data_IF_333938299489
#
_entry.id   IF_333938299489
#
_cell.length_a   1.000
_cell.length_b   1.000
_cell.length_c   1.000
_cell.angle_alpha   90.00
_cell.angle_beta   90.00
_cell.angle_gamma   90.00
#
_symmetry.space_group_name_H-M   'P 1'
#
loop_
_entity.id
_entity.type
_entity.pdbx_description
1 polymer ?
#
# COMPACT_ATOMS: atom_id res chain seq x y z
N UNK A 1 7.70 -7.58 -6.31
CA UNK A 1 8.92 -6.56 -5.91
C UNK A 1 10.47 -6.90 -6.55
N UNK A 2 10.64 -8.47 -6.10
CA UNK A 2 11.66 -9.06 -6.61
C UNK A 2 12.43 -9.43 -8.00
N UNK A 3 11.26 -9.31 -8.81
CA UNK A 3 11.44 -9.52 -10.11
C UNK A 3 11.39 -8.49 -10.64
N UNK A 4 10.54 -7.48 -10.67
CA UNK A 4 10.59 -5.89 -11.43
C UNK A 4 12.22 -5.32 -11.10
N UNK A 5 12.83 -5.65 -9.78
CA UNK A 5 14.46 -5.48 -9.66
C UNK A 5 15.43 -6.33 -10.46
N UNK A 6 15.11 -7.81 -10.45
CA UNK A 6 16.03 -8.23 -11.13
C UNK A 6 15.62 -7.96 -12.93
N UNK A 7 14.70 -7.53 -13.50
CA UNK A 7 14.35 -7.56 -14.93
C UNK A 7 15.20 -6.40 -14.97
N UNK A 8 15.11 -4.93 -14.07
CA UNK A 8 15.20 -3.91 -14.40
C UNK A 8 17.23 -4.01 -14.14
N UNK A 9 18.25 -4.91 -13.46
CA UNK A 9 19.35 -5.02 -13.07
C UNK A 9 19.77 -5.69 -14.31
N UNK A 10 19.31 -6.87 -14.25
CA UNK A 10 19.76 -7.65 -16.23
C UNK A 10 19.48 -7.02 -16.85
N UNK A 11 18.90 -5.84 -17.39
CA UNK A 11 18.58 -5.00 -18.30
C UNK A 11 19.67 -3.91 -18.44
N UNK A 12 20.89 -4.01 -17.42
CA UNK A 12 21.33 -2.60 -17.28
C UNK A 12 23.03 -3.39 -17.00
N UNK A 13 22.82 -5.18 -17.21
CA UNK A 13 24.36 -5.75 -17.15
C UNK A 13 24.63 -6.37 -15.29
N UNK A 14 23.95 -6.04 -14.48
CA UNK A 14 23.72 -6.31 -13.37
C UNK A 14 23.24 -7.56 -12.98
N UNK A 15 23.25 -8.29 -11.67
CA UNK A 15 22.72 -9.53 -10.98
C UNK A 15 22.40 -8.83 -10.01
N UNK A 16 21.47 -9.91 -9.46
CA UNK A 16 20.72 -9.23 -8.07
C UNK A 16 20.94 -10.57 -7.72
N UNK A 17 21.84 -10.29 -6.30
CA UNK A 17 21.15 -11.29 -5.16
C UNK A 17 20.30 -11.06 -3.87
N UNK A 18 19.57 -12.43 -3.41
CA UNK A 18 17.98 -12.00 -3.17
C UNK A 18 18.73 -12.84 -1.99
N UNK A 19 18.57 -12.31 -0.42
CA UNK A 19 17.77 -12.79 0.96
C UNK A 19 17.04 -12.38 1.40
N UNK A 20 16.64 -13.42 2.40
CA UNK A 20 14.83 -13.44 3.00
C UNK A 20 15.28 -13.55 3.96
N UNK A 21 14.75 -12.61 5.00
CA UNK A 21 15.09 -12.42 6.66
C UNK A 21 13.51 -12.98 7.49
N UNK A 22 12.50 -12.92 6.62
CA UNK A 22 11.14 -13.29 7.74
C UNK A 22 10.95 -12.45 8.57
N UNK A 23 11.42 -11.17 8.83
CA UNK A 23 11.51 -10.25 9.31
C UNK A 23 12.58 -10.54 10.54
N UNK A 24 13.33 -11.64 10.49
CA UNK A 24 14.27 -11.60 11.35
C UNK A 24 15.59 -10.96 11.76
N UNK A 25 15.87 -9.75 12.55
CA UNK A 25 16.43 -8.74 12.94
C UNK A 25 18.31 -9.12 13.21
N UNK A 26 18.12 -10.71 13.13
CA UNK A 26 19.94 -11.26 13.28
C UNK A 26 19.84 -11.57 12.23
N UNK A 27 19.11 -12.13 11.43
CA UNK A 27 19.16 -12.66 10.15
C UNK A 27 19.92 -11.85 8.89
N UNK A 28 18.84 -10.51 9.29
CA UNK A 28 19.38 -9.11 8.39
C UNK A 28 20.54 -8.71 8.16
N UNK A 29 20.89 -8.96 9.92
CA UNK A 29 22.45 -8.09 10.16
C UNK A 29 23.38 -8.89 9.66
N UNK A 30 22.99 -10.46 9.88
CA UNK A 30 24.08 -11.65 9.10
C UNK A 30 24.05 -11.51 7.47
N UNK A 31 23.43 -11.29 7.24
CA UNK A 31 23.19 -11.32 5.45
C UNK A 31 23.63 -9.72 4.95
N UNK A 32 23.50 -8.53 5.59
CA UNK A 32 24.33 -7.14 5.27
C UNK A 32 25.75 -7.60 5.32
N UNK A 33 25.84 -8.42 6.45
CA UNK A 33 27.70 -8.49 6.32
C UNK A 33 27.68 -9.26 5.57
N UNK A 34 27.38 -10.54 5.34
CA UNK A 34 27.82 -11.62 4.11
C UNK A 34 27.78 -10.81 2.63
N UNK A 35 26.99 -10.14 2.61
CA UNK A 35 26.57 -9.01 1.29
C UNK A 35 27.98 -7.91 0.97
N UNK A 36 28.43 -7.76 2.11
CA UNK A 36 29.53 -6.79 2.74
C UNK A 36 31.22 -7.46 2.04
N UNK A 37 31.18 -8.71 2.74
CA UNK A 37 32.42 -9.48 2.58
C UNK A 37 32.21 -10.50 1.07
N UNK A 38 31.30 -10.07 0.75
CA UNK A 38 31.02 -10.51 -0.81
C UNK A 38 31.27 -9.52 -1.68
N UNK A 39 31.64 -7.93 -1.58
CA UNK A 39 31.90 -7.12 -1.73
C UNK A 39 30.26 -6.77 -3.07
N UNK A 40 29.19 -6.59 -2.54
CA UNK A 40 28.36 -6.33 -3.34
C UNK A 40 28.64 -4.81 -3.70
N UNK A 41 27.79 -4.22 -4.74
CA UNK A 41 27.84 -3.09 -4.62
C UNK A 41 27.29 -1.88 -4.09
N UNK A 42 26.19 -2.59 -3.85
CA UNK A 42 25.27 -1.64 -3.12
C UNK A 42 24.10 -3.09 -2.78
N UNK A 43 23.13 -2.22 -1.84
CA UNK A 43 22.06 -3.14 -1.85
C UNK A 43 20.59 -2.14 -1.68
N UNK A 44 20.03 -2.96 -1.89
CA UNK A 44 18.13 -2.43 -1.49
C UNK A 44 17.43 -3.02 -0.49
N UNK A 45 17.11 -2.55 0.35
CA UNK A 45 16.51 -2.79 1.50
C UNK A 45 15.29 -3.07 1.28
N UNK A 46 14.38 -4.19 1.58
CA UNK A 46 13.02 -3.71 1.38
C UNK A 46 12.40 -4.40 2.36
N UNK A 47 10.79 -3.92 2.23
CA UNK A 47 9.61 -4.46 2.97
C UNK A 47 8.26 -4.92 2.53
N UNK A 48 7.72 -5.69 2.88
CA UNK A 48 6.21 -6.58 1.98
C UNK A 48 5.42 -4.81 2.35
N UNK A 49 5.31 -4.30 3.34
CA UNK A 49 4.59 -3.16 3.75
C UNK A 49 5.32 -2.23 4.42
N UNK A 50 4.49 -0.72 3.76
CA UNK A 50 5.40 0.19 3.82
C UNK A 50 5.12 0.70 5.89
N UNK A 51 6.23 0.82 6.14
CA UNK A 51 6.41 1.04 7.78
C UNK A 51 8.02 1.89 8.34
N UNK A 52 7.62 2.70 9.26
CA UNK A 52 8.45 3.53 10.11
C UNK A 52 9.41 2.61 10.99
N UNK A 53 10.73 2.58 10.65
CA UNK A 53 11.88 1.45 10.96
C UNK A 53 13.57 2.48 11.06
N UNK A 54 13.96 1.84 12.30
CA UNK A 54 15.59 2.12 12.16
C UNK A 54 16.51 1.21 11.54
N UNK A 55 17.18 1.88 10.38
CA UNK A 55 18.07 1.08 9.37
C UNK A 55 18.87 0.56 10.54
N UNK A 56 19.38 -1.11 10.26
CA UNK A 56 20.78 -1.25 10.79
C UNK A 56 21.88 -0.72 10.83
N UNK A 57 22.83 -0.36 11.31
CA UNK A 57 24.14 -0.05 11.53
C UNK A 57 24.83 -0.57 10.06
N UNK A 58 24.77 -2.57 9.89
CA UNK A 58 25.61 -2.95 8.59
C UNK A 58 24.79 -2.43 7.47
N UNK A 59 23.65 -1.63 6.90
CA UNK A 59 23.44 -1.28 6.10
C UNK A 59 24.18 -0.34 5.52
N UNK A 60 24.94 0.79 6.76
CA UNK A 60 25.24 1.97 6.25
C UNK A 60 26.64 2.17 5.73
N UNK A 61 27.75 0.58 5.83
CA UNK A 61 28.88 0.27 5.23
C UNK A 61 28.53 0.51 3.84
N UNK A 62 27.26 -0.03 3.11
CA UNK A 62 27.04 0.16 1.73
C UNK A 62 25.85 1.24 1.28
N UNK A 63 25.98 1.73 -0.02
CA UNK A 63 25.08 2.64 -0.25
C UNK A 63 23.55 2.09 -0.41
N UNK A 64 22.73 2.13 0.21
CA UNK A 64 21.34 1.74 0.55
C UNK A 64 20.01 2.55 0.01
N UNK A 65 19.26 2.04 -0.88
CA UNK A 65 17.92 2.26 -1.38
C UNK A 65 17.17 1.55 -0.52
N UNK A 66 16.15 2.26 0.59
CA UNK A 66 14.99 1.79 0.60
C UNK A 66 13.78 1.82 0.13
N UNK A 67 13.30 0.55 0.01
CA UNK A 67 11.90 0.07 -0.49
C UNK A 67 10.59 -0.30 0.14
N UNK A 68 10.04 0.43 0.45
CA UNK A 68 8.97 0.80 1.43
C UNK A 68 8.82 1.13 2.77
N UNK A 69 9.99 1.39 2.97
CA UNK A 69 10.56 1.66 4.46
C UNK A 69 10.73 3.50 4.55
N UNK A 70 10.37 3.59 5.86
CA UNK A 70 10.29 5.39 6.18
C UNK A 70 11.80 5.26 7.22
N UNK A 71 12.81 5.76 7.09
CA UNK A 71 13.76 5.52 8.22
C UNK A 71 13.28 6.46 9.47
N UNK A 72 13.78 5.97 10.62
CA UNK A 72 13.41 6.61 11.77
C UNK A 72 14.60 7.42 12.10
N UNK A 73 15.70 7.29 11.33
CA UNK A 73 17.21 8.23 11.59
C UNK A 73 16.80 9.13 11.03
N UNK A 74 17.81 10.44 11.18
CA UNK A 74 17.80 11.23 10.40
C UNK A 74 18.81 11.10 9.05
N UNK A 75 19.54 10.19 8.56
CA UNK A 75 20.52 9.62 7.88
C UNK A 75 19.78 9.89 6.37
N UNK A 76 20.60 10.12 5.47
CA UNK A 76 20.03 10.68 3.80
C UNK A 76 20.09 9.32 3.14
N UNK A 77 18.85 8.99 2.99
CA UNK A 77 18.56 7.55 2.37
C UNK A 77 17.86 7.89 1.02
N UNK A 78 18.22 7.26 -0.41
CA UNK A 78 17.23 6.77 -1.23
C UNK A 78 15.68 6.37 -1.43
N UNK A 79 15.09 6.91 -0.96
CA UNK A 79 13.53 5.97 -0.61
C UNK A 79 12.73 5.61 -1.89
N UNK A 80 12.12 4.43 -2.13
CA UNK A 80 11.12 4.33 -3.36
C UNK A 80 10.19 3.49 -2.16
N UNK A 81 9.15 4.58 -2.56
CA UNK A 81 7.12 3.96 -1.74
C UNK A 81 6.54 4.52 -2.62
N UNK A 82 5.33 3.56 -2.65
CA UNK A 82 4.50 3.77 -3.11
C UNK A 82 3.67 5.03 -2.91
N UNK A 83 2.97 5.39 -3.30
CA UNK A 83 2.08 6.86 -3.52
C UNK A 83 0.69 6.15 -3.02
N UNK A 84 0.72 6.68 -1.91
CA UNK A 84 -0.56 5.61 -1.13
C UNK A 84 -1.41 7.12 -0.72
N UNK A 85 -0.66 8.40 -0.54
CA UNK A 85 -2.24 9.42 -0.24
C UNK A 85 -2.76 9.75 -1.47
N UNK A 86 -2.07 9.26 -2.85
CA UNK A 86 -2.61 9.55 -3.92
C UNK A 86 -3.73 8.31 -4.34
N UNK A 87 -3.50 7.46 -4.14
CA UNK A 87 -4.40 6.07 -3.84
C UNK A 87 -5.33 6.65 -3.06
N UNK A 88 -5.70 6.94 -1.96
CA UNK A 88 -6.62 7.40 -0.87
C UNK A 88 -7.16 8.43 -1.34
N UNK A 89 -6.23 9.24 -2.03
CA UNK A 89 -6.95 10.88 -2.54
C UNK A 89 -7.86 10.22 -3.78
N UNK A 90 -7.72 9.55 -4.88
CA UNK A 90 -8.12 9.08 -6.04
C UNK A 90 -9.27 7.97 -5.48
N UNK A 91 -9.69 6.88 -4.54
CA UNK A 91 -10.21 5.95 -4.25
C UNK A 91 -11.93 7.35 -3.60
N UNK A 92 -11.64 7.91 -3.05
CA UNK A 92 -12.23 9.17 -2.31
C UNK A 92 -13.36 10.06 -3.87
N UNK A 93 -11.86 10.37 -4.56
CA UNK A 93 -12.86 11.07 -5.51
C UNK A 93 -13.68 10.33 -6.68
N UNK A 94 -13.54 8.94 -6.53
CA UNK A 94 -13.98 8.07 -7.57
C UNK A 94 -15.07 7.66 -6.47
N UNK A 95 -15.56 7.70 -6.04
CA UNK A 95 -16.69 7.61 -5.24
C UNK A 95 -17.29 9.02 -4.78
N UNK A 96 -16.93 9.74 -4.98
CA UNK A 96 -17.79 11.15 -4.86
C UNK A 96 -17.80 11.49 -6.33
N UNK A 97 -17.58 11.25 -7.70
CA UNK A 97 -17.47 11.66 -8.34
C UNK A 97 -18.68 10.44 -9.20
N UNK A 98 -18.54 9.52 -8.64
CA UNK A 98 -20.18 8.76 -8.52
C UNK A 98 -21.17 8.65 -7.73
N UNK A 99 -21.14 9.56 -7.38
CA UNK A 99 -22.26 10.17 -6.70
C UNK A 99 -22.27 9.42 -5.09
N UNK A 100 -21.66 8.97 -4.41
CA UNK A 100 -22.10 8.16 -3.51
C UNK A 100 -21.84 9.58 -2.28
N UNK A 101 -22.77 9.16 -1.16
CA UNK A 101 -22.94 9.85 -0.10
C UNK A 101 -22.46 9.11 1.38
N UNK A 102 -23.17 7.80 1.48
CA UNK A 102 -23.24 7.25 2.41
C UNK A 102 -22.11 6.07 2.41
N UNK A 103 -21.05 6.73 2.90
CA UNK A 103 -19.63 5.92 2.66
C UNK A 103 -19.28 5.59 3.67
N UNK A 104 -18.83 4.20 4.64
CA UNK A 104 -18.06 3.71 5.36
C UNK A 104 -16.51 2.94 4.75
N UNK A 105 -15.77 3.53 5.74
CA UNK A 105 -14.47 3.05 5.79
C UNK A 105 -14.38 1.65 6.64
N UNK A 106 -13.82 0.93 5.57
CA UNK A 106 -13.23 -0.95 6.30
C UNK A 106 -12.34 -1.42 6.48
N UNK A 107 -11.64 -1.48 7.74
CA UNK A 107 -10.61 -1.82 7.76
C UNK A 107 -9.19 -0.66 9.13
N UNK A 108 -9.84 0.23 8.89
CA UNK A 108 -9.15 2.04 9.40
C UNK A 108 -10.18 2.52 10.64
N UNK A 109 -9.64 3.24 11.32
CA UNK A 109 -10.42 4.37 12.18
C UNK A 109 -10.70 5.60 11.50
N UNK A 110 -10.90 6.50 11.38
CA UNK A 110 -11.33 7.55 11.05
C UNK A 110 -10.07 9.19 11.51
N UNK A 111 -8.86 8.77 11.94
CA UNK A 111 -7.98 9.39 12.59
C UNK A 111 -6.55 8.57 12.00
N UNK A 112 -5.91 9.55 10.78
CA UNK A 112 -4.78 9.05 10.12
C UNK A 112 -3.36 8.65 11.65
N UNK A 113 -3.87 9.48 12.41
CA UNK A 113 -3.09 9.21 13.16
C UNK A 113 -2.89 7.39 14.04
N UNK A 114 -4.12 6.86 13.93
CA UNK A 114 -4.84 5.88 14.76
C UNK A 114 -4.78 4.46 13.49
N UNK A 115 -4.81 5.20 12.31
CA UNK A 115 -5.37 4.44 11.23
C UNK A 115 -5.25 3.05 11.36
N UNK A 116 -3.58 2.64 12.02
CA UNK A 116 -3.72 0.96 12.03
C UNK A 116 -2.63 0.38 12.73
N UNK A 117 -2.19 0.15 13.71
CA UNK A 117 -0.84 -0.39 14.15
C UNK A 117 0.36 -0.56 13.59
N UNK A 118 -0.10 -1.41 12.26
CA UNK A 118 1.35 -1.96 11.94
C UNK A 118 1.75 -0.97 10.18
N UNK A 119 0.86 -0.12 9.91
CA UNK A 119 1.67 0.69 9.21
C UNK A 119 1.42 2.14 8.53
N UNK A 120 1.63 2.41 7.92
CA UNK A 120 2.35 4.05 7.18
C UNK A 120 1.16 3.53 5.82
N UNK A 121 0.91 2.79 5.18
CA UNK A 121 0.26 2.88 4.34
C UNK A 121 -1.30 2.85 4.55
N UNK A 122 -1.68 2.21 5.93
CA UNK A 122 -2.96 2.56 6.23
C UNK A 122 -3.55 4.42 6.75
N UNK A 123 -2.83 4.99 6.93
CA UNK A 123 -2.54 6.36 7.80
C UNK A 123 -2.70 6.83 5.85
N UNK A 124 -1.49 6.91 5.41
CA UNK A 124 -1.84 7.42 4.03
C UNK A 124 -2.37 7.88 3.56
N UNK A 125 -3.01 6.42 2.74
CA UNK A 125 -4.31 6.22 1.98
C UNK A 125 -5.52 7.03 3.00
N UNK A 126 -5.82 7.07 4.14
CA UNK A 126 -6.74 7.11 4.72
C UNK A 126 -6.66 8.97 5.05
N UNK A 127 -5.14 9.88 5.19
CA UNK A 127 -5.31 11.06 5.02
C UNK A 127 -5.67 11.40 3.77
N UNK A 128 -5.32 10.72 2.65
CA UNK A 128 -5.42 11.10 1.54
C UNK A 128 -6.87 11.05 0.82
N UNK A 129 -7.57 9.64 1.64
CA UNK A 129 -9.11 10.30 1.33
C UNK A 129 -10.02 11.08 2.03
N UNK A 130 -9.54 11.47 3.43
CA UNK A 130 -10.09 12.56 3.78
C UNK A 130 -10.42 13.77 3.63
N UNK A 131 -8.91 14.17 2.75
CA UNK A 131 -8.93 15.06 2.58
C UNK A 131 -9.55 15.43 0.96
N UNK A 132 -10.09 14.80 0.07
CA UNK A 132 -10.90 14.74 -0.33
C UNK A 132 -12.72 15.00 -0.24
N UNK A 133 -13.30 13.73 0.91
CA UNK A 133 -14.18 13.89 1.38
C UNK A 133 -14.42 15.32 1.69
N UNK A 134 -13.55 15.80 3.00
CA UNK A 134 -13.30 17.45 3.02
C UNK A 134 -14.01 18.42 2.42
N UNK A 135 -13.24 18.15 0.74
CA UNK A 135 -12.94 19.07 -0.06
C UNK A 135 -14.30 19.21 -0.86
N UNK A 136 -15.18 17.76 -1.09
CA UNK A 136 -16.21 17.97 -1.57
C UNK A 136 -17.55 18.31 -0.42
N UNK A 137 -17.36 18.45 0.54
CA UNK A 137 -18.24 18.55 1.97
C UNK A 137 -18.75 17.24 2.16
N UNK A 138 -18.30 15.99 1.96
CA UNK A 138 -18.54 14.74 2.63
C UNK A 138 -18.36 14.27 3.81
N UNK A 139 -19.17 13.84 4.45
CA UNK A 139 -18.91 12.96 5.55
C UNK A 139 -18.55 11.41 5.32
N UNK A 140 -17.67 10.77 6.14
CA UNK A 140 -18.12 9.24 6.07
C UNK A 140 -19.29 9.03 6.61
N UNK A 141 -19.49 8.42 7.07
CA UNK A 141 -20.62 7.64 8.19
C UNK A 141 -20.31 6.91 9.18
N UNK A 142 -19.50 5.94 8.64
CA UNK A 142 -18.52 5.42 10.00
C UNK A 142 -17.21 4.86 9.54
N UNK A 143 -16.55 4.53 10.15
CA UNK A 143 -14.84 4.04 10.13
C UNK A 143 -15.05 2.91 11.14
N UNK A 144 -14.68 1.84 10.76
CA UNK A 144 -14.55 -0.24 11.37
C UNK A 144 -13.03 -0.51 11.40
N UNK A 145 -12.17 -0.25 12.42
CA UNK A 145 -10.87 -0.27 12.51
C UNK A 145 -11.12 -1.98 12.48
N UNK A 146 -9.57 -2.16 12.08
CA UNK A 146 -9.50 -4.02 12.91
C UNK A 146 -7.93 -4.05 12.62
N UNK A 147 -7.11 -4.50 13.52
CA UNK A 147 -5.89 -5.31 13.55
C UNK A 147 -5.49 -5.92 12.32
N UNK A 148 -6.53 -6.96 12.15
CA UNK A 148 -6.48 -8.17 11.22
C UNK A 148 -6.65 -7.68 9.60
N UNK A 149 -6.16 -7.55 8.47
CA UNK A 149 -7.10 -7.33 7.28
C UNK A 149 -7.53 -8.89 6.69
N UNK A 150 -8.06 -9.72 7.06
CA UNK A 150 -8.43 -10.77 6.62
C UNK A 150 -10.13 -10.84 6.55
N UNK A 151 -10.69 -11.81 5.78
CA UNK A 151 -11.74 -12.00 5.11
C UNK A 151 -13.11 -12.28 6.59
N UNK A 152 -12.43 -12.76 7.87
CA UNK A 152 -13.36 -12.83 8.67
C UNK A 152 -13.57 -11.65 9.17
N UNK A 153 -12.83 -11.03 9.28
CA UNK A 153 -12.40 -9.06 9.79
C UNK A 153 -13.89 -8.05 8.84
N UNK A 154 -13.60 -8.71 7.47
CA UNK A 154 -14.21 -7.75 6.88
C UNK A 154 -15.54 -8.31 6.86
N UNK A 155 -16.03 -9.43 6.61
CA UNK A 155 -17.49 -10.25 6.98
C UNK A 155 -18.23 -9.69 8.36
N UNK A 156 -16.88 -9.51 9.82
CA UNK A 156 -17.55 -9.11 10.62
C UNK A 156 -18.04 -7.60 10.77
N UNK A 157 -16.90 -6.68 9.94
CA UNK A 157 -17.33 -5.32 10.42
C UNK A 157 -18.26 -4.80 9.58
N UNK A 158 -18.47 -5.64 8.05
CA UNK A 158 -19.84 -5.42 7.10
C UNK A 158 -20.65 -5.72 7.90
N UNK A 159 -21.04 -6.75 8.39
CA UNK A 159 -22.11 -7.21 9.43
C UNK A 159 -22.40 -6.53 10.62
N UNK A 160 -21.90 -5.71 10.99
CA UNK A 160 -22.05 -5.17 12.47
C UNK A 160 -22.55 -3.48 11.51
N UNK A 161 -22.17 -3.24 10.49
CA UNK A 161 -22.82 -1.55 9.56
C UNK A 161 -24.13 -2.02 9.26
N UNK A 162 -24.61 -3.20 8.69
CA UNK A 162 -26.03 -3.68 8.14
C UNK A 162 -26.88 -3.91 9.37
N UNK A 163 -26.24 -4.75 10.20
CA UNK A 163 -27.04 -4.84 11.43
C UNK A 163 -27.53 -3.74 12.23
N UNK A 164 -26.50 -2.58 12.35
CA UNK A 164 -27.02 -1.45 13.02
C UNK A 164 -28.26 -0.16 12.27
N UNK A 165 -28.36 -1.02 11.29
CA UNK A 165 -29.91 -0.25 10.30
C UNK A 165 -28.83 1.41 10.00
N UNK A 166 -27.53 1.59 9.40
CA UNK A 166 -26.73 2.70 9.19
C UNK A 166 -27.37 2.25 7.59
N UNK A 167 -27.51 3.64 6.82
CA UNK A 167 -27.75 3.51 5.43
C UNK A 167 -26.19 3.50 5.06
N UNK A 168 -26.23 2.86 3.97
CA UNK A 168 -24.84 2.49 3.23
C UNK A 168 -24.90 2.46 1.16
N UNK A 169 -23.85 3.44 0.96
CA UNK A 169 -24.51 2.99 -0.42
C UNK A 169 -22.99 2.68 -0.93
N UNK A 170 -21.83 2.77 -0.08
CA UNK A 170 -20.26 2.42 -0.34
C UNK A 170 -20.02 1.87 0.56
N UNK A 171 -18.68 1.08 0.62
CA UNK A 171 -17.64 0.55 1.14
C UNK A 171 -16.43 0.77 0.47
N UNK A 172 -15.44 1.40 0.91
CA UNK A 172 -13.81 1.49 1.07
C UNK A 172 -13.52 0.39 2.19
N UNK A 173 -13.01 -0.18 1.35
CA UNK A 173 -12.03 -1.27 1.78
C UNK A 173 -10.92 -1.08 1.92
N UNK A 174 -10.03 -1.11 2.87
CA UNK A 174 -8.70 -0.82 2.41
C UNK A 174 -8.02 -2.28 2.40
N UNK A 175 -8.26 -3.34 1.98
CA UNK A 175 -7.79 -4.34 1.53
C UNK A 175 -8.83 -4.94 0.78
N UNK A 176 -7.99 -6.10 -0.38
CA UNK A 176 -9.10 -6.91 -1.00
C UNK A 176 -9.90 -8.16 -0.35
N UNK A 177 -9.24 -8.51 0.85
CA UNK A 177 -9.17 -9.37 1.90
C UNK A 177 -10.31 -8.78 2.70
N UNK A 178 -10.68 -7.47 2.89
CA UNK A 178 -11.43 -7.07 4.10
C UNK A 178 -13.04 -7.10 2.93
N UNK A 179 -12.74 -6.50 1.59
CA UNK A 179 -13.71 -6.47 0.48
C UNK A 179 -14.29 -7.76 0.61
N UNK A 180 -13.29 -8.83 0.20
CA UNK A 180 -13.66 -10.47 0.23
C UNK A 180 -15.04 -10.92 1.11
N UNK A 181 -14.16 -10.34 2.87
CA UNK A 181 -15.47 -10.60 3.26
C UNK A 181 -16.85 -9.84 3.67
N UNK A 182 -16.07 -8.31 3.28
CA UNK A 182 -18.13 -7.75 2.52
C UNK A 182 -18.56 -8.33 1.91
N UNK A 183 -18.18 -8.92 0.55
CA UNK A 183 -19.16 -9.29 -0.03
C UNK A 183 -20.23 -10.41 0.16
N UNK A 184 -19.32 -11.13 1.06
CA UNK A 184 -19.50 -12.63 1.93
C UNK A 184 -20.99 -12.24 2.85
N UNK A 185 -20.63 -10.96 3.44
CA UNK A 185 -21.50 -10.02 4.63
C UNK A 185 -22.73 -9.52 3.89
N UNK A 186 -22.71 -8.78 2.51
CA UNK A 186 -23.66 -8.16 1.67
C UNK A 186 -24.11 -9.78 1.24
N UNK A 187 -23.89 -10.52 0.72
CA UNK A 187 -24.26 -11.56 -0.24
C UNK A 187 -25.42 -12.27 0.63
N UNK A 188 -25.22 -12.35 2.24
CA UNK A 188 -25.90 -12.94 3.13
C UNK A 188 -27.32 -12.70 3.31
N UNK A 189 -26.93 -11.44 2.98
CA UNK A 189 -28.44 -10.30 3.58
C UNK A 189 -28.96 -9.61 2.22
N UNK A 190 -28.85 -10.52 0.85
CA UNK A 190 -29.57 -9.99 -0.42
C UNK A 190 -29.21 -8.99 -0.52
N UNK A 191 -28.16 -8.05 -0.27
CA UNK A 191 -27.36 -6.90 -0.57
C UNK A 191 -26.53 -6.91 -1.77
N UNK A 192 -27.19 -6.75 -2.48
CA UNK A 192 -26.38 -6.35 -4.46
C UNK A 192 -25.48 -5.25 -4.59
N UNK A 193 -24.03 -5.91 -5.13
CA UNK A 193 -22.75 -5.27 -5.81
C UNK A 193 -23.24 -5.09 -7.13
N UNK A 194 -23.24 -4.11 -7.73
CA UNK A 194 -23.09 -2.44 -6.95
C UNK A 194 -24.54 -2.04 -7.00
N UNK A 195 -25.20 -2.70 -7.38
CA UNK A 195 -26.71 -2.02 -6.84
C UNK A 195 -27.06 -1.16 -5.83
N UNK A 196 -27.24 -2.08 -4.83
CA UNK A 196 -27.34 -1.52 -3.64
C UNK A 196 -26.00 -0.65 -2.42
N UNK A 197 -25.09 -1.10 -2.99
CA UNK A 197 -23.80 -1.12 -2.51
C UNK A 197 -22.61 -1.42 -3.38
N UNK A 198 -21.93 -0.25 -3.49
CA UNK A 198 -20.47 -0.22 -4.05
C UNK A 198 -19.52 -0.75 -3.23
N UNK A 199 -18.62 -1.81 -4.08
CA UNK A 199 -17.30 -2.20 -3.02
C UNK A 199 -15.97 -1.47 -3.89
N UNK A 200 -14.95 -0.26 -2.79
CA UNK A 200 -13.72 -0.21 -3.50
C UNK A 200 -12.92 -0.83 -2.86
N UNK A 201 -11.72 -1.05 -2.93
CA UNK A 201 -10.78 -1.26 -2.32
C UNK A 201 -9.18 -1.11 -3.01
N UNK A 202 -8.32 -2.01 -1.77
CA UNK A 202 -7.07 -1.86 -2.01
C UNK A 202 -6.18 -3.07 -2.45
N UNK A 203 -5.13 -3.42 -3.86
CA UNK A 203 -3.95 -4.43 -3.38
C UNK A 203 -4.01 -4.96 -5.03
N UNK A 204 -5.04 -5.12 -5.90
CA UNK A 204 -5.78 -6.01 -6.81
C UNK A 204 -4.60 -7.51 -6.67
N UNK A 205 -5.11 -8.24 -6.17
CA UNK A 205 -4.98 -9.72 -5.41
C UNK A 205 -5.89 -10.49 -6.45
N UNK A 206 -5.29 -11.42 -6.58
CA UNK A 206 -5.53 -12.29 -7.94
C UNK A 206 -7.07 -13.14 -8.05
N UNK A 207 -7.75 -12.90 -6.95
CA UNK A 207 -9.19 -12.96 -6.63
C UNK A 207 -10.01 -11.34 -6.51
N UNK A 208 -9.47 -10.98 -6.65
CA UNK A 208 -9.69 -9.59 -6.51
C UNK A 208 -11.31 -9.56 -8.31
N UNK A 209 -10.71 -10.02 -9.36
CA UNK A 209 -10.97 -10.21 -10.84
C UNK A 209 -12.38 -11.62 -10.98
N UNK A 210 -12.03 -12.36 -9.51
CA UNK A 210 -12.42 -13.49 -9.70
C UNK A 210 -14.20 -13.56 -8.83
N UNK A 211 -14.04 -11.99 -7.99
CA UNK A 211 -15.27 -12.03 -7.08
C UNK A 211 -16.43 -11.60 -8.39
N UNK A 212 -17.34 -12.27 -7.86
CA UNK A 212 -18.96 -11.98 -8.48
C UNK A 212 -19.60 -10.83 -8.07
N UNK A 213 -19.78 -9.41 -8.26
CA UNK A 213 -19.26 -8.55 -9.50
C UNK A 213 -17.65 -8.47 -9.02
N UNK A 214 -16.57 -8.20 -10.20
CA UNK A 214 -15.32 -7.97 -10.27
C UNK A 214 -14.69 -6.70 -9.47
N UNK A 215 -14.06 -7.23 -8.52
CA UNK A 215 -13.76 -6.09 -7.89
C UNK A 215 -13.08 -5.05 -8.16
N UNK A 216 -13.49 -3.58 -7.90
CA UNK A 216 -12.82 -2.23 -8.47
C UNK A 216 -11.44 -2.26 -7.31
N UNK A 217 -10.52 -2.17 -7.62
CA UNK A 217 -9.41 -1.88 -6.55
C UNK A 217 -8.28 -0.68 -6.99
N UNK A 218 -7.48 -0.42 -6.52
CA UNK A 218 -6.32 0.12 -6.64
C UNK A 218 -5.04 -0.77 -6.72
N UNK A 219 -4.45 -1.13 -7.55
CA UNK A 219 -3.51 -2.04 -7.49
C UNK A 219 -1.95 -1.81 -7.45
N UNK A 220 -1.34 -2.55 -5.89
CA UNK A 220 -0.17 -2.45 -5.24
C UNK A 220 1.04 -3.08 -6.32
N UNK A 221 1.65 -1.82 -6.60
CA UNK A 221 2.54 -1.80 -7.56
C UNK A 221 3.75 -2.34 -7.95
N UNK A 222 3.85 -3.60 -6.96
CA UNK A 222 5.11 -4.42 -6.75
C UNK A 222 5.92 -4.51 -7.78
N UNK A 223 5.94 -4.56 -9.25
CA UNK A 223 6.87 -4.74 -10.19
C UNK A 223 7.66 -3.64 -10.52
N UNK A 224 6.82 -2.81 -10.17
CA UNK A 224 7.32 -1.14 -10.66
C UNK A 224 7.61 -0.51 -9.23
N UNK A 225 7.39 -0.96 -8.20
CA UNK A 225 8.48 -0.30 -7.19
C UNK A 225 10.08 -1.27 -7.05
N UNK A 226 9.93 -2.45 -7.29
CA UNK A 226 11.10 -3.59 -7.53
C UNK A 226 11.89 -2.80 -8.32
N UNK A 227 11.18 -2.37 -9.75
CA UNK A 227 12.37 -1.90 -11.13
C UNK A 227 12.79 -0.38 -10.54
N UNK A 228 12.04 0.35 -9.53
CA UNK A 228 11.65 1.55 -9.45
C UNK A 228 13.52 1.82 -8.49
N UNK A 229 13.44 0.79 -7.34
CA UNK A 229 14.43 0.65 -6.30
C UNK A 229 15.75 0.24 -7.20
N UNK A 230 15.77 -0.75 -8.24
CA UNK A 230 17.05 -1.19 -8.91
C UNK A 230 17.74 -0.04 -9.65
N UNK A 231 16.70 0.53 -10.63
CA UNK A 231 17.25 1.83 -11.39
C UNK A 231 17.14 2.69 -10.28
N UNK A 232 17.02 3.42 -9.34
CA UNK A 232 17.83 4.34 -8.37
C UNK A 232 19.44 3.27 -7.92
N UNK A 233 19.62 2.69 -7.19
CA UNK A 233 20.22 2.28 -6.96
C UNK A 233 21.29 1.67 -8.18
N UNK A 234 21.18 1.93 -9.55
CA UNK A 234 22.01 1.07 -10.54
C UNK A 234 22.84 2.88 -10.86
N UNK A 235 21.76 4.08 -10.67
CA UNK A 235 22.02 5.56 -10.87
C UNK A 235 23.57 5.51 -9.92
N UNK A 236 22.65 5.11 -8.68
CA UNK A 236 23.81 6.05 -7.42
C UNK A 236 25.35 5.03 -7.88
N UNK A 237 25.24 3.48 -8.57
CA UNK A 237 26.51 3.09 -8.97
C UNK A 237 27.21 3.84 -10.13
N UNK A 238 26.76 4.15 -11.10
CA UNK A 238 26.61 4.78 -12.04
C UNK A 238 27.37 6.01 -11.99
N UNK A 239 26.84 6.79 -11.19
CA UNK A 239 27.43 8.73 -10.74
C UNK A 239 28.36 8.51 -9.79
N UNK A 240 29.24 7.44 -9.09
CA UNK A 240 30.22 7.19 -8.34
C UNK A 240 29.89 8.15 -7.40
N UNK A 241 28.70 7.19 -6.18
CA UNK A 241 28.59 7.63 -5.15
C UNK A 241 28.74 9.66 -4.21
N UNK A 242 28.83 10.46 -4.55
CA UNK A 242 28.83 11.28 -3.99
C UNK A 242 27.52 12.05 -3.50
N UNK A 243 27.18 11.24 -2.46
CA UNK A 243 26.34 12.59 -1.59
C UNK A 243 27.05 13.48 -0.83
N UNK A 244 26.28 14.76 -1.88
CA UNK A 244 26.95 16.21 -1.60
C UNK A 244 26.75 16.79 -0.40
N UNK A 245 26.13 15.95 0.85
CA UNK A 245 25.80 16.92 2.19
C UNK A 245 24.25 17.56 1.77
N UNK A 246 23.99 17.64 0.93
CA UNK A 246 22.18 18.17 0.46
C UNK A 246 21.32 16.75 0.94
N UNK A 247 19.91 17.88 1.57
CA UNK A 247 19.27 17.69 2.33
C UNK A 247 19.00 15.96 1.60
N UNK A 248 18.25 15.36 2.09
CA UNK A 248 17.60 13.59 1.66
C UNK A 248 16.77 13.92 0.36
N UNK A 249 16.54 13.42 -0.51
CA UNK A 249 16.38 13.31 -1.72
C UNK A 249 14.85 13.11 -1.49
N UNK A 250 13.63 13.95 -2.25
CA UNK A 250 12.76 13.47 -1.98
C UNK A 250 12.41 11.78 -2.46
N UNK A 251 11.24 11.54 -1.58
CA UNK A 251 11.03 9.59 -1.90
C UNK A 251 10.18 9.28 -3.55
N UNK A 252 10.85 8.53 -4.27
CA UNK A 252 10.33 8.36 -5.50
C UNK A 252 9.02 7.58 -5.01
N UNK A 253 8.01 8.29 -5.22
CA UNK A 253 6.85 7.42 -5.46
C UNK A 253 6.05 6.78 -6.69
N UNK A 254 5.69 5.59 -6.08
CA UNK A 254 5.34 4.57 -7.56
C UNK A 254 3.81 5.27 -7.40
N UNK A 255 3.05 5.30 -8.27
CA UNK A 255 1.47 5.28 -8.12
C UNK A 255 0.87 3.68 -8.12
N UNK A 256 0.11 3.74 -7.83
CA UNK A 256 -1.25 2.94 -7.39
C UNK A 256 -2.00 2.78 -8.57
N UNK A 257 -2.03 2.11 -9.70
CA UNK A 257 -2.95 2.41 -10.68
C UNK A 257 -4.54 1.54 -10.40
N UNK A 258 -5.25 2.27 -10.49
CA UNK A 258 -6.65 2.17 -10.62
C UNK A 258 -7.33 0.67 -11.73
N UNK A 259 -7.48 0.13 -11.15
CA UNK A 259 -8.50 -1.15 -12.00
C UNK A 259 -9.94 -1.32 -11.77
N UNK A 260 -10.17 -0.33 -12.91
CA UNK A 260 -12.32 -0.41 -12.86
C UNK A 260 -12.26 -2.06 -13.36
N UNK A 261 -13.30 -2.17 -12.03
CA UNK A 261 -14.15 -3.21 -12.21
C UNK A 261 -15.56 -3.10 -12.65
N UNK A 262 -16.39 -4.09 -12.05
CA UNK A 262 -17.82 -3.84 -11.92
C UNK A 262 -18.91 -3.61 -10.15
N UNK A 263 -17.36 -3.34 -9.48
CA UNK A 263 -18.27 -3.64 -7.91
C UNK A 263 -18.82 -2.02 -7.62
N UNK A 264 -18.34 -1.09 -8.33
CA UNK A 264 -18.41 0.33 -8.49
C UNK A 264 -19.40 0.75 -9.11
N UNK A 265 -20.40 1.45 -9.22
CA UNK A 265 -21.60 1.99 -10.11
C UNK A 265 -21.36 3.62 -10.34
N UNK A 266 -22.50 4.20 -11.41
CA UNK A 266 -22.80 5.64 -11.48
C UNK A 266 -24.16 6.00 -10.70
N UNK A 267 -24.08 6.14 -9.64
CA UNK A 267 -25.23 6.84 -8.79
C UNK A 267 -25.58 8.87 -8.65
N UNK A 268 -25.50 9.32 -10.05
CA UNK A 268 -25.32 10.55 -10.37
C UNK A 268 -26.33 10.92 -11.17
#
# INVERSE_FOLDING_TARGET
MIRGAIEAARARGYMVFVGETAGDAHLERDLLDAMFDWQVDRVVLATMMTHARAIPVEATRMPTVLLNIEPTDDADYVRVLPDEVAAGAAAARLLVDTGHRRIHLIGVGDDPANAHPFGLAAAQRLSGALSVFAEAGRQIVSARPTVQWLPPEGFRLVSEVLDSGAEVDALLCFNDRLAMGAYQALQERGVRVPEDVSVLSFDDTSFARWLRPGLTTFAFPQRALGRAAADELIDLIERGAATDGSSPPPAHLVPLPLRMRSSVTDRT
#
